data_IF_724724869522
#
_entry.id   IF_724724869522
#
_cell.length_a   1.000
_cell.length_b   1.000
_cell.length_c   1.000
_cell.angle_alpha   90.00
_cell.angle_beta   90.00
_cell.angle_gamma   90.00
#
_symmetry.space_group_name_H-M   'P 1'
#
loop_
_entity.id
_entity.type
_entity.pdbx_description
1 polymer ?
#
# COMPACT_ATOMS: atom_id res chain seq x y z
N UNK A 1 19.74 4.32 8.62
CA UNK A 1 20.19 5.66 9.00
C UNK A 1 18.84 6.72 9.47
N UNK A 2 17.20 6.27 8.76
CA UNK A 2 15.82 7.26 9.22
C UNK A 2 15.54 6.86 10.41
N UNK A 3 15.93 5.52 10.81
CA UNK A 3 15.23 4.99 12.15
C UNK A 3 16.37 5.47 13.12
N UNK A 4 17.19 5.47 12.99
CA UNK A 4 18.07 6.43 13.93
C UNK A 4 18.44 7.86 13.76
N UNK A 5 18.36 8.70 13.26
CA UNK A 5 17.61 9.95 12.81
C UNK A 5 16.11 10.33 13.90
N UNK A 6 14.85 9.53 13.29
CA UNK A 6 13.74 9.65 14.34
C UNK A 6 14.00 9.06 15.53
N UNK A 7 14.85 8.25 16.14
CA UNK A 7 14.97 8.00 17.39
C UNK A 7 15.70 9.51 17.54
N UNK A 8 16.94 10.09 17.60
CA UNK A 8 17.21 11.09 17.80
C UNK A 8 16.61 12.49 18.07
N UNK A 9 15.51 12.60 16.90
CA UNK A 9 14.35 13.50 16.61
C UNK A 9 13.38 13.69 17.61
N UNK A 10 13.05 12.20 18.44
CA UNK A 10 12.06 12.24 19.31
C UNK A 10 12.48 12.13 20.48
N UNK A 11 14.11 11.97 20.90
CA UNK A 11 14.77 12.22 21.84
C UNK A 11 14.85 14.08 22.33
N UNK A 12 15.61 14.47 21.20
CA UNK A 12 15.77 15.87 20.79
C UNK A 12 14.01 16.68 21.33
N UNK A 13 13.13 16.31 20.97
CA UNK A 13 11.95 16.75 21.38
C UNK A 13 11.32 16.73 22.50
N UNK A 14 11.25 15.59 22.87
CA UNK A 14 11.88 15.08 25.02
C UNK A 14 12.11 15.81 25.51
N UNK A 15 13.71 16.35 25.31
CA UNK A 15 14.58 16.75 25.91
C UNK A 15 14.11 18.14 25.94
N UNK A 16 13.64 18.66 24.52
CA UNK A 16 13.02 20.15 24.33
C UNK A 16 11.95 20.52 25.15
N UNK A 17 11.07 19.94 25.20
CA UNK A 17 9.87 20.01 25.92
C UNK A 17 9.96 19.42 27.56
N UNK A 18 11.11 19.56 28.11
CA UNK A 18 11.43 19.12 29.44
C UNK A 18 10.80 17.58 30.53
N UNK A 19 10.30 17.14 29.19
CA UNK A 19 9.57 15.58 29.49
C UNK A 19 11.02 14.74 30.07
N UNK A 20 12.34 14.79 29.80
CA UNK A 20 13.29 14.13 30.27
C UNK A 20 13.24 13.51 31.92
N UNK A 21 12.61 14.39 32.54
CA UNK A 21 12.66 14.13 33.87
C UNK A 21 11.82 12.73 34.04
N UNK A 22 10.66 13.61 33.47
CA UNK A 22 9.18 12.59 34.00
C UNK A 22 9.48 10.57 33.62
N UNK A 23 10.12 11.18 32.22
CA UNK A 23 10.47 9.49 32.50
C UNK A 23 11.12 9.57 32.63
N UNK A 24 12.32 9.69 33.64
CA UNK A 24 13.23 9.00 34.27
C UNK A 24 12.90 8.91 35.63
N UNK A 25 11.53 9.10 36.28
CA UNK A 25 11.15 9.41 37.23
C UNK A 25 9.76 7.56 36.46
N UNK A 26 9.55 7.97 35.76
CA UNK A 26 8.44 6.77 34.99
C UNK A 26 9.37 5.72 34.70
N UNK A 27 10.61 5.50 34.34
CA UNK A 27 11.28 4.13 34.22
C UNK A 27 12.15 3.93 35.59
N UNK A 28 12.15 4.65 36.60
CA UNK A 28 12.68 4.39 37.79
C UNK A 28 14.23 4.86 37.88
N UNK A 29 14.53 5.59 36.90
CA UNK A 29 15.77 5.64 37.15
C UNK A 29 16.21 6.74 38.46
N UNK A 30 15.19 7.86 39.01
CA UNK A 30 15.14 8.68 39.98
C UNK A 30 14.14 8.48 41.15
N UNK A 31 14.12 9.24 42.11
CA UNK A 31 12.74 8.74 42.86
C UNK A 31 12.51 10.25 43.21
N UNK A 32 12.63 11.55 42.75
CA UNK A 32 12.32 12.93 42.81
C UNK A 32 13.08 13.85 41.94
N UNK A 33 12.52 14.94 41.28
CA UNK A 33 13.14 16.17 41.18
C UNK A 33 13.14 17.17 41.94
N UNK A 34 14.89 17.73 41.82
CA UNK A 34 14.74 18.97 42.91
C UNK A 34 13.87 20.15 42.17
N UNK A 35 12.89 21.18 43.09
CA UNK A 35 11.97 21.68 43.09
C UNK A 35 12.49 23.28 42.77
N UNK A 36 13.54 23.38 41.88
CA UNK A 36 15.02 23.88 41.28
C UNK A 36 15.21 23.21 39.88
N UNK A 37 14.77 24.25 39.27
CA UNK A 37 15.26 24.46 37.36
C UNK A 37 16.74 24.89 37.37
N UNK A 38 17.35 24.06 36.49
CA UNK A 38 18.82 23.93 35.99
C UNK A 38 19.60 25.64 35.99
N UNK A 39 20.81 25.07 36.54
CA UNK A 39 21.69 26.41 36.23
C UNK A 39 22.66 26.53 35.47
N UNK A 40 21.77 27.25 34.24
CA UNK A 40 22.85 27.99 33.10
C UNK A 40 24.44 28.77 33.85
N UNK A 41 25.06 28.21 33.37
CA UNK A 41 26.54 29.10 33.96
C UNK A 41 27.50 29.32 32.68
N UNK A 42 27.13 30.65 32.87
CA UNK A 42 28.08 31.25 31.38
C UNK A 42 29.67 31.08 31.61
N UNK A 43 30.60 31.16 30.99
CA UNK A 43 32.08 31.52 31.03
C UNK A 43 32.59 32.48 31.76
N UNK A 44 33.32 32.12 32.93
CA UNK A 44 34.24 32.56 33.22
C UNK A 44 34.11 34.37 33.72
N UNK A 45 33.50 35.04 33.82
CA UNK A 45 33.39 36.44 34.84
C UNK A 45 32.47 37.24 35.10
N UNK A 46 31.24 36.84 34.59
CA UNK A 46 29.87 37.18 34.79
C UNK A 46 28.87 36.74 35.95
N UNK A 47 28.91 37.20 37.00
CA UNK A 47 28.46 36.22 37.70
C UNK A 47 26.38 36.83 37.73
N UNK A 48 25.98 36.34 36.79
CA UNK A 48 24.18 36.16 36.35
C UNK A 48 23.73 34.66 36.97
N UNK A 49 23.71 34.24 38.33
CA UNK A 49 22.97 32.85 38.43
C UNK A 49 21.68 33.56 38.29
N UNK A 50 20.89 33.26 37.05
CA UNK A 50 19.54 33.35 36.86
C UNK A 50 18.57 31.36 37.16
N UNK A 51 18.05 31.77 38.28
CA UNK A 51 17.23 30.46 38.46
C UNK A 51 15.78 30.66 37.75
N UNK A 52 15.26 29.77 37.39
CA UNK A 52 13.93 29.79 36.99
C UNK A 52 13.23 28.63 36.23
N UNK A 53 11.89 28.06 36.40
CA UNK A 53 11.54 27.40 35.85
C UNK A 53 11.32 26.98 34.37
N UNK A 54 11.89 25.79 34.18
CA UNK A 54 11.91 25.71 32.39
C UNK A 54 10.10 25.91 32.09
N UNK A 55 9.74 26.80 31.69
CA UNK A 55 8.64 26.85 30.29
C UNK A 55 8.87 27.16 29.11
N UNK A 56 8.28 26.10 28.83
CA UNK A 56 8.44 25.98 27.41
C UNK A 56 8.26 27.35 26.46
N UNK A 57 9.48 27.94 25.89
CA UNK A 57 9.47 28.85 25.24
C UNK A 57 9.02 28.58 23.62
N UNK A 58 8.65 30.30 23.21
CA UNK A 58 8.40 30.23 21.85
C UNK A 58 9.65 29.30 21.10
N UNK A 59 11.23 29.37 21.48
CA UNK A 59 12.06 29.01 20.57
C UNK A 59 11.76 27.40 20.54
N UNK A 60 11.22 26.91 21.58
CA UNK A 60 11.29 25.42 22.11
C UNK A 60 9.98 25.00 20.77
N UNK A 61 8.79 25.76 20.74
CA UNK A 61 7.93 25.22 19.92
C UNK A 61 8.33 25.69 18.44
N UNK A 62 9.09 26.15 17.96
CA UNK A 62 10.05 26.87 16.91
C UNK A 62 11.24 25.35 16.99
N UNK A 63 11.64 25.11 17.42
CA UNK A 63 12.32 23.88 17.19
C UNK A 63 11.47 22.63 17.14
N UNK A 64 10.52 22.20 17.55
CA UNK A 64 9.38 21.42 17.74
C UNK A 64 8.59 20.79 16.12
N UNK A 65 8.29 22.42 15.71
CA UNK A 65 8.19 23.20 14.31
C UNK A 65 9.11 22.56 13.16
N UNK A 66 10.17 23.00 13.49
CA UNK A 66 11.26 22.60 12.45
C UNK A 66 11.63 21.05 12.74
N UNK A 67 11.63 20.51 13.57
CA UNK A 67 11.78 18.80 13.45
C UNK A 67 10.79 18.25 13.49
N UNK A 68 9.62 18.63 13.60
CA UNK A 68 8.08 17.53 12.69
C UNK A 68 8.14 17.86 11.37
N UNK A 69 8.54 19.09 10.80
CA UNK A 69 8.21 19.58 9.60
C UNK A 69 10.23 18.64 8.59
N UNK A 70 11.01 18.53 9.44
CA UNK A 70 12.17 17.50 8.84
C UNK A 70 11.63 15.92 8.48
N UNK A 71 10.81 16.00 9.65
CA UNK A 71 10.95 14.15 9.91
C UNK A 71 9.31 14.27 8.55
N UNK A 72 8.48 15.19 8.26
CA UNK A 72 7.68 15.17 7.58
C UNK A 72 7.86 15.15 5.78
N UNK A 73 9.11 16.27 5.62
CA UNK A 73 10.05 15.91 4.47
C UNK A 73 10.64 15.32 4.07
N UNK A 74 11.47 14.37 4.85
CA UNK A 74 12.28 12.92 4.89
C UNK A 74 10.93 11.56 4.39
N UNK A 75 9.70 11.64 5.09
CA UNK A 75 9.07 11.01 4.83
C UNK A 75 8.30 11.10 3.02
N UNK A 76 8.00 12.25 3.46
CA UNK A 76 7.40 12.50 1.82
C UNK A 76 8.39 13.04 0.57
N UNK A 77 9.43 13.51 1.06
CA UNK A 77 10.21 13.37 -0.13
C UNK A 77 11.46 12.49 -0.14
N UNK A 78 11.53 11.01 0.52
CA UNK A 78 11.66 9.83 0.15
C UNK A 78 12.96 9.47 -0.88
N UNK A 79 13.91 9.76 -1.29
CA UNK A 79 14.26 9.21 -2.06
C UNK A 79 14.30 7.78 -2.54
N UNK A 80 13.48 7.41 -3.51
CA UNK A 80 13.01 5.96 -4.13
C UNK A 80 14.19 5.59 -4.14
N UNK A 81 15.04 5.40 -3.73
CA UNK A 81 15.90 3.94 -4.40
C UNK A 81 15.20 3.26 -5.76
N UNK A 82 15.64 2.92 -6.50
CA UNK A 82 14.97 2.48 -7.45
C UNK A 82 15.08 0.89 -7.43
N UNK A 83 14.20 0.27 -5.87
CA UNK A 83 13.82 -0.88 -5.86
C UNK A 83 13.66 -0.97 -7.00
N UNK A 84 13.49 -2.08 -8.40
CA UNK A 84 12.72 -2.51 -9.04
C UNK A 84 11.73 -3.48 -8.49
N UNK A 85 10.64 -2.70 -8.31
CA UNK A 85 9.56 -2.70 -8.13
C UNK A 85 9.05 -3.55 -8.64
N UNK A 86 8.96 -4.87 -8.60
CA UNK A 86 8.20 -6.13 -9.25
C UNK A 86 6.84 -5.13 -9.22
N UNK A 87 5.71 -4.98 -10.15
CA UNK A 87 4.73 -3.97 -9.71
C UNK A 87 3.02 -5.16 -9.83
N UNK A 88 3.54 -5.55 -8.35
CA UNK A 88 2.50 -6.55 -7.85
C UNK A 88 0.96 -5.90 -8.79
N UNK A 89 0.32 -6.44 -9.69
CA UNK A 89 -0.37 -6.42 -10.96
C UNK A 89 -1.70 -5.28 -9.84
N UNK A 90 -1.90 -4.31 -9.62
CA UNK A 90 -2.40 -3.16 -9.19
C UNK A 90 -3.67 -3.27 -9.92
N UNK A 91 -4.56 -3.98 -9.22
CA UNK A 91 -6.21 -3.58 -10.19
C UNK A 91 -6.50 -2.26 -10.44
N UNK A 92 -6.04 -1.20 -9.89
CA UNK A 92 -6.89 0.17 -9.71
C UNK A 92 -5.23 0.63 -10.46
N UNK A 93 -5.69 1.19 -11.51
CA UNK A 93 -4.97 2.44 -11.67
C UNK A 93 -5.20 4.29 -11.15
N UNK A 94 -4.44 4.76 -10.92
CA UNK A 94 -4.36 5.98 -11.02
C UNK A 94 -4.52 6.85 -12.15
N UNK A 95 -6.39 6.85 -12.26
CA UNK A 95 -6.35 7.95 -13.39
C UNK A 95 -6.07 9.65 -13.60
N UNK A 96 -5.98 9.80 -11.97
CA UNK A 96 -5.69 11.58 -11.80
C UNK A 96 -5.49 11.65 -10.41
N UNK A 97 -4.26 12.16 -9.99
CA UNK A 97 -3.69 12.67 -8.92
C UNK A 97 -4.20 13.92 -8.31
N UNK A 98 -4.83 14.47 -9.63
CA UNK A 98 -4.95 16.12 -9.05
C UNK A 98 -6.78 15.59 -8.57
N UNK A 99 -7.54 14.59 -9.17
CA UNK A 99 -8.78 14.40 -8.22
C UNK A 99 -8.59 13.89 -7.09
N UNK A 100 -7.55 12.78 -6.88
CA UNK A 100 -7.27 11.86 -5.66
C UNK A 100 -7.06 13.15 -4.69
N UNK A 101 -6.15 14.54 -4.92
CA UNK A 101 -6.04 15.21 -4.10
C UNK A 101 -7.16 16.04 -3.68
N UNK A 102 -8.12 16.94 -4.33
CA UNK A 102 -9.15 17.30 -3.84
C UNK A 102 -9.95 16.71 -3.08
N UNK A 103 -10.27 15.35 -3.37
CA UNK A 103 -10.63 14.42 -2.62
C UNK A 103 -10.16 13.72 -1.31
N UNK A 104 -9.08 14.29 -1.40
CA UNK A 104 -8.46 14.01 0.38
C UNK A 104 -8.73 15.48 1.12
N UNK A 105 -8.02 16.14 0.14
CA UNK A 105 -8.89 17.72 1.03
C UNK A 105 -10.03 17.96 1.26
N UNK A 106 -10.93 17.34 0.55
CA UNK A 106 -12.55 17.41 0.63
C UNK A 106 -13.15 16.19 1.69
N UNK A 107 -12.39 15.31 2.53
CA UNK A 107 -12.29 14.20 3.61
C UNK A 107 -12.06 14.85 4.60
N UNK A 108 -10.44 15.75 4.24
CA UNK A 108 -10.27 16.80 5.29
C UNK A 108 -11.47 17.15 6.30
N UNK A 109 -11.34 18.00 5.50
CA UNK A 109 -12.98 19.33 5.72
C UNK A 109 -14.21 18.51 6.19
N UNK A 110 -14.51 17.55 5.89
CA UNK A 110 -15.93 16.31 5.90
C UNK A 110 -15.04 15.99 7.68
N UNK A 111 -13.94 15.47 7.67
CA UNK A 111 -14.07 15.01 9.36
C UNK A 111 -13.77 16.41 10.22
N UNK A 112 -13.19 17.47 9.71
CA UNK A 112 -13.24 18.47 10.35
C UNK A 112 -14.56 19.38 11.07
N UNK A 113 -15.25 19.45 9.77
CA UNK A 113 -16.38 19.34 10.02
C UNK A 113 -17.66 19.06 11.48
N UNK A 114 -17.30 17.54 10.89
CA UNK A 114 -17.85 16.79 11.85
C UNK A 114 -17.66 16.43 13.51
N UNK A 115 -15.97 16.64 13.64
CA UNK A 115 -15.60 17.09 14.91
C UNK A 115 -15.88 18.15 15.23
N UNK A 116 -16.08 19.25 14.83
CA UNK A 116 -16.57 20.50 14.74
C UNK A 116 -17.59 20.10 16.04
N UNK A 117 -18.74 20.08 15.01
CA UNK A 117 -20.66 19.73 15.04
C UNK A 117 -20.27 18.43 16.22
N UNK A 118 -19.20 17.47 16.68
CA UNK A 118 -19.68 16.98 17.79
C UNK A 118 -18.79 17.58 18.74
N UNK A 119 -18.55 18.78 19.56
CA UNK A 119 -18.43 19.42 20.49
C UNK A 119 -17.02 19.06 20.87
N UNK A 120 -16.05 18.11 19.76
CA UNK A 120 -14.54 17.93 20.03
C UNK A 120 -13.39 18.93 20.45
N UNK A 121 -14.07 20.25 19.82
CA UNK A 121 -13.18 21.39 19.85
C UNK A 121 -13.40 22.22 21.54
N UNK A 122 -14.96 21.81 21.42
CA UNK A 122 -15.28 22.65 22.91
C UNK A 122 -14.69 21.63 23.89
N UNK A 123 -15.02 20.13 23.84
CA UNK A 123 -14.12 19.58 25.15
C UNK A 123 -12.60 19.47 25.06
N UNK A 124 -12.13 19.54 23.49
CA UNK A 124 -10.28 20.04 24.15
C UNK A 124 -10.16 21.47 24.60
N UNK A 125 -10.67 22.65 24.03
CA UNK A 125 -10.61 23.62 24.77
C UNK A 125 -10.82 23.87 26.29
N UNK A 126 -12.11 23.32 26.93
CA UNK A 126 -12.06 22.90 28.41
C UNK A 126 -10.99 22.10 28.97
N UNK A 127 -10.72 20.83 28.51
CA UNK A 127 -9.44 20.37 29.54
C UNK A 127 -8.34 21.46 29.23
N UNK A 128 -8.07 22.13 28.73
CA UNK A 128 -6.48 22.76 28.35
C UNK A 128 -6.78 24.17 28.83
N UNK A 129 -7.89 24.99 28.99
CA UNK A 129 -7.63 26.42 29.14
C UNK A 129 -8.54 26.51 30.26
N UNK A 130 -9.49 25.41 30.76
CA UNK A 130 -10.72 25.08 32.20
C UNK A 130 -12.21 26.00 32.31
N UNK A 131 -12.07 26.79 31.06
CA UNK A 131 -13.14 27.43 30.50
C UNK A 131 -14.88 26.26 30.12
N UNK A 132 -15.64 26.74 30.69
CA UNK A 132 -16.67 25.76 30.38
C UNK A 132 -17.49 26.53 28.53
N UNK A 133 -16.89 25.41 27.55
CA UNK A 133 -17.24 26.34 26.26
C UNK A 133 -18.10 25.19 25.96
N UNK A 134 -19.21 25.60 25.01
CA UNK A 134 -20.27 24.44 24.86
C UNK A 134 -20.57 24.27 23.46
N UNK A 135 -20.27 23.37 22.73
CA UNK A 135 -21.47 23.24 21.33
C UNK A 135 -20.06 23.42 20.18
N UNK A 136 -20.04 23.97 19.18
CA UNK A 136 -19.39 24.39 17.89
C UNK A 136 -18.60 25.35 17.85
N UNK A 137 -17.11 25.24 17.37
CA UNK A 137 -16.40 26.60 17.16
C UNK A 137 -16.58 27.27 15.66
N UNK A 138 -16.81 28.36 15.42
CA UNK A 138 -17.02 29.06 14.30
C UNK A 138 -17.13 30.66 14.27
N UNK A 139 -17.58 30.96 13.24
CA UNK A 139 -18.00 32.44 13.00
C UNK A 139 -19.47 32.80 13.64
N UNK A 140 -19.95 33.36 14.53
CA UNK A 140 -21.22 33.64 15.07
C UNK A 140 -21.50 34.90 15.14
N UNK A 141 -22.40 35.25 14.56
CA UNK A 141 -22.67 36.77 14.51
C UNK A 141 -21.57 37.86 14.14
N UNK A 142 -20.87 37.18 13.55
CA UNK A 142 -19.60 37.80 12.53
C UNK A 142 -18.06 37.96 13.97
N UNK A 143 -18.29 37.37 15.25
CA UNK A 143 -17.51 36.90 15.90
C UNK A 143 -16.74 35.45 16.27
N UNK A 144 -15.15 35.73 16.25
CA UNK A 144 -14.88 33.66 16.34
C UNK A 144 -15.63 33.36 17.80
N UNK A 145 -16.26 32.43 18.18
CA UNK A 145 -16.32 31.92 19.31
C UNK A 145 -16.92 30.70 19.66
N UNK A 146 -16.96 29.70 20.56
CA UNK A 146 -17.98 28.35 20.75
C UNK A 146 -19.24 29.23 21.07
N UNK A 147 -20.81 28.54 20.44
CA UNK A 147 -22.03 28.66 20.73
C UNK A 147 -22.18 26.85 20.74
N UNK A 148 -23.65 27.00 21.62
CA UNK A 148 -24.17 25.30 21.56
C UNK A 148 -24.82 25.45 20.41
N UNK A 149 -24.52 24.02 19.88
CA UNK A 149 -25.07 23.81 18.27
C UNK A 149 -26.03 22.80 18.37
N UNK A 150 -27.42 23.45 18.41
CA UNK A 150 -28.30 22.05 17.90
C UNK A 150 -28.35 21.40 16.27
N UNK A 151 -27.75 20.16 16.17
CA UNK A 151 -27.64 19.55 14.23
C UNK A 151 -29.28 20.13 14.08
N UNK A 152 -29.14 21.22 12.76
CA UNK A 152 -29.85 21.66 11.75
C UNK A 152 -30.00 20.31 10.72
N UNK A 153 -30.53 20.58 9.56
CA UNK A 153 -30.79 19.79 8.87
C UNK A 153 -29.73 20.70 7.35
N UNK A 154 -29.26 22.00 7.91
CA UNK A 154 -28.34 22.53 7.15
C UNK A 154 -27.05 22.16 7.47
N UNK A 155 -26.72 21.36 8.64
CA UNK A 155 -25.50 20.64 9.05
C UNK A 155 -25.60 19.02 8.42
N UNK A 156 -26.59 18.31 8.25
CA UNK A 156 -26.24 17.38 7.71
C UNK A 156 -26.67 17.17 5.94
N UNK A 157 -26.89 18.04 5.48
CA UNK A 157 -26.89 18.56 4.28
C UNK A 157 -25.32 19.27 3.82
N UNK A 158 -24.50 19.90 4.70
CA UNK A 158 -23.46 20.25 4.87
C UNK A 158 -22.46 19.16 3.99
N UNK A 159 -22.22 18.17 5.62
CA UNK A 159 -21.85 17.02 5.56
C UNK A 159 -22.12 16.05 4.57
N UNK A 160 -23.23 16.07 4.28
CA UNK A 160 -23.62 15.14 3.03
C UNK A 160 -23.07 15.53 2.07
N UNK A 161 -22.74 16.85 1.54
CA UNK A 161 -21.95 17.65 0.55
C UNK A 161 -20.49 16.87 0.31
N UNK A 162 -20.01 17.64 1.62
CA UNK A 162 -18.79 17.43 1.82
C UNK A 162 -18.41 15.58 1.27
N UNK A 163 -18.60 14.36 1.82
CA UNK A 163 -18.70 13.12 1.85
C UNK A 163 -19.04 12.64 0.18
N UNK A 164 -20.19 12.99 -0.10
CA UNK A 164 -20.47 13.08 -1.62
C UNK A 164 -19.12 13.18 -2.38
N UNK A 165 -18.84 14.75 -2.06
CA UNK A 165 -18.05 15.01 -3.11
C UNK A 165 -16.13 14.40 -2.98
N UNK A 166 -16.27 14.24 -1.97
CA UNK A 166 -15.12 13.17 -1.85
C UNK A 166 -15.55 11.66 -3.01
N UNK A 167 -16.82 10.99 -2.51
CA UNK A 167 -17.09 9.76 -3.42
C UNK A 167 -16.71 10.20 -5.01
N UNK A 168 -17.12 11.52 -5.70
CA UNK A 168 -17.43 11.51 -6.29
C UNK A 168 -15.74 11.84 -7.17
N UNK A 169 -15.02 12.85 -6.11
CA UNK A 169 -13.12 12.95 -6.18
C UNK A 169 -12.69 11.35 -6.75
N UNK A 170 -13.00 10.51 -5.56
CA UNK A 170 -12.40 9.24 -5.56
C UNK A 170 -12.95 8.52 -6.76
N UNK A 171 -13.95 8.78 -7.17
CA UNK A 171 -14.68 8.24 -8.86
C UNK A 171 -14.21 8.80 -9.85
N UNK A 172 -13.63 9.53 -10.03
CA UNK A 172 -12.57 10.59 -11.26
C UNK A 172 -11.00 10.42 -11.23
N UNK A 173 -10.75 10.08 -9.45
CA UNK A 173 -9.04 9.77 -9.35
C UNK A 173 -8.95 8.07 -9.83
N UNK A 174 -9.89 7.07 -9.26
CA UNK A 174 -9.20 5.82 -9.41
C UNK A 174 -9.77 5.11 -10.88
N UNK A 175 -9.04 4.48 -11.95
CA UNK A 175 -9.48 3.70 -12.70
C UNK A 175 -9.24 2.28 -12.37
N UNK A 176 -10.59 1.21 -12.79
CA UNK A 176 -10.02 -0.03 -12.90
C UNK A 176 -9.53 -0.29 -13.94
N UNK A 177 -8.60 -1.05 -14.05
CA UNK A 177 -7.54 -1.49 -14.97
C UNK A 177 -8.28 -2.83 -16.19
N UNK A 178 -9.38 -2.50 -16.88
CA UNK A 178 -10.16 -3.56 -17.34
C UNK A 178 -9.49 -4.09 -17.90
N UNK A 179 -8.10 -3.82 -19.06
CA UNK A 179 -7.40 -4.91 -19.34
C UNK A 179 -6.98 -6.30 -18.86
N UNK A 180 -6.61 -6.02 -17.58
CA UNK A 180 -6.30 -7.45 -16.64
C UNK A 180 -8.05 -7.97 -16.18
N UNK A 181 -8.86 -7.32 -16.33
CA UNK A 181 -10.07 -7.86 -15.68
C UNK A 181 -10.56 -9.13 -17.21
N UNK A 182 -10.61 -8.13 -18.30
CA UNK A 182 -10.98 -9.13 -19.30
C UNK A 182 -9.41 -9.17 -20.60
N UNK A 183 -8.48 -10.60 -19.60
CA UNK A 183 -7.52 -10.56 -21.08
C UNK A 183 -7.64 -10.54 -22.15
N UNK A 184 -7.70 -10.32 -23.09
CA UNK A 184 -8.02 -10.73 -24.67
C UNK A 184 -7.39 -12.23 -24.82
N UNK A 185 -8.65 -12.93 -24.92
CA UNK A 185 -8.54 -14.59 -25.26
C UNK A 185 -7.08 -15.15 -25.77
N UNK A 186 -6.47 -15.62 -25.55
CA UNK A 186 -5.19 -15.76 -25.78
C UNK A 186 -5.86 -17.03 -27.20
N UNK A 187 -6.47 -17.11 -28.18
CA UNK A 187 -6.56 -17.88 -29.35
C UNK A 187 -5.49 -18.71 -29.63
N UNK A 188 -4.38 -18.65 -29.35
CA UNK A 188 -3.39 -19.36 -29.89
C UNK A 188 -3.38 -20.92 -29.04
N UNK A 189 -3.42 -21.72 -30.09
CA UNK A 189 -3.01 -23.13 -29.59
C UNK A 189 -1.80 -23.08 -28.26
N UNK A 190 -2.23 -24.37 -27.78
CA UNK A 190 -1.00 -24.49 -26.19
C UNK A 190 0.68 -24.60 -26.87
N UNK A 191 0.63 -25.02 -28.05
CA UNK A 191 1.92 -25.40 -28.36
C UNK A 191 2.27 -23.94 -28.89
N UNK A 192 1.36 -22.81 -29.57
CA UNK A 192 1.61 -21.94 -29.90
C UNK A 192 2.23 -20.64 -28.90
N UNK A 193 1.22 -21.04 -27.43
CA UNK A 193 1.66 -20.37 -26.74
C UNK A 193 3.30 -20.42 -25.79
N UNK A 194 3.30 -21.79 -25.88
CA UNK A 194 4.66 -21.88 -25.37
C UNK A 194 5.99 -21.65 -26.22
N UNK A 195 5.64 -21.13 -28.05
CA UNK A 195 6.63 -20.98 -28.77
C UNK A 195 6.66 -19.69 -28.68
N UNK A 196 5.68 -19.35 -28.66
CA UNK A 196 5.21 -17.12 -28.06
C UNK A 196 5.82 -16.70 -27.23
N UNK A 197 5.83 -17.77 -25.52
CA UNK A 197 6.32 -17.59 -24.41
C UNK A 197 7.82 -17.57 -24.73
N UNK A 198 8.40 -18.28 -25.31
CA UNK A 198 9.85 -18.58 -25.77
C UNK A 198 10.55 -17.30 -26.39
N UNK A 199 9.73 -16.90 -27.35
CA UNK A 199 10.43 -15.63 -28.38
C UNK A 199 10.18 -14.56 -27.38
N UNK A 200 9.15 -14.30 -26.74
CA UNK A 200 8.61 -13.05 -25.78
C UNK A 200 10.14 -12.95 -24.82
N UNK A 201 10.69 -14.34 -24.04
CA UNK A 201 11.62 -13.96 -23.32
C UNK A 201 12.58 -13.68 -23.82
N UNK A 202 12.96 -14.24 -24.85
CA UNK A 202 14.05 -13.85 -25.95
C UNK A 202 14.45 -12.24 -25.72
N UNK A 203 13.12 -11.37 -26.35
CA UNK A 203 13.03 -10.34 -26.55
C UNK A 203 13.09 -9.91 -24.87
N UNK A 204 12.12 -9.98 -23.99
CA UNK A 204 12.56 -9.29 -22.73
C UNK A 204 13.97 -9.39 -22.22
N UNK A 205 15.02 -11.10 -22.51
CA UNK A 205 16.27 -10.56 -21.64
C UNK A 205 17.37 -9.45 -22.58
N UNK A 206 16.71 -9.07 -23.65
CA UNK A 206 17.31 -7.81 -24.28
C UNK A 206 17.49 -6.76 -23.36
N UNK A 207 16.52 -6.77 -22.53
CA UNK A 207 16.37 -6.03 -21.91
C UNK A 207 16.38 -5.72 -20.25
N UNK A 208 15.86 -6.83 -19.70
CA UNK A 208 15.59 -7.68 -18.61
C UNK A 208 15.98 -8.97 -18.73
N UNK A 209 17.43 -9.42 -18.32
CA UNK A 209 18.01 -10.64 -18.42
C UNK A 209 17.16 -11.66 -17.40
N UNK A 210 16.92 -11.00 -16.84
CA UNK A 210 16.11 -11.92 -14.83
C UNK A 210 14.25 -11.80 -14.84
N UNK A 211 13.97 -11.35 -16.00
CA UNK A 211 12.60 -11.42 -16.23
C UNK A 211 12.31 -12.25 -17.21
N UNK A 212 13.60 -12.12 -18.47
CA UNK A 212 13.15 -13.21 -19.65
C UNK A 212 13.77 -14.03 -19.42
N UNK A 213 14.95 -14.86 -18.21
CA UNK A 213 15.06 -15.78 -18.15
C UNK A 213 13.71 -16.73 -17.23
N UNK A 214 13.11 -16.39 -16.35
CA UNK A 214 11.70 -16.88 -16.05
C UNK A 214 10.82 -17.07 -16.78
N UNK A 215 10.51 -16.18 -17.75
CA UNK A 215 9.92 -16.65 -18.85
C UNK A 215 10.25 -17.66 -19.36
N UNK A 216 11.32 -17.71 -19.86
CA UNK A 216 11.96 -18.83 -20.75
C UNK A 216 11.56 -20.39 -20.15
N UNK A 217 12.26 -20.41 -18.67
CA UNK A 217 11.75 -21.63 -17.40
C UNK A 217 10.44 -22.00 -17.47
N UNK A 218 9.53 -20.90 -17.47
CA UNK A 218 8.07 -20.70 -17.62
C UNK A 218 7.79 -22.14 -18.71
N UNK A 219 8.10 -21.55 -19.63
CA UNK A 219 7.75 -22.50 -21.16
C UNK A 219 8.35 -23.64 -21.50
N UNK A 220 9.65 -23.28 -21.58
CA UNK A 220 10.58 -25.19 -20.75
C UNK A 220 9.83 -25.53 -20.20
N UNK A 221 9.52 -25.38 -18.92
CA UNK A 221 8.54 -26.30 -18.12
C UNK A 221 7.23 -27.34 -18.52
N UNK A 222 6.74 -26.24 -19.20
CA UNK A 222 4.99 -26.46 -19.89
C UNK A 222 5.07 -27.29 -21.19
N UNK A 223 6.57 -26.79 -21.56
CA UNK A 223 7.20 -27.82 -23.14
C UNK A 223 7.78 -29.52 -22.83
N UNK A 224 8.18 -29.56 -21.45
CA UNK A 224 8.44 -30.86 -20.67
C UNK A 224 7.61 -31.78 -20.53
N UNK A 225 6.52 -30.69 -19.53
CA UNK A 225 5.59 -31.34 -19.32
C UNK A 225 4.39 -32.18 -20.41
N UNK A 226 4.31 -31.16 -21.60
CA UNK A 226 3.83 -32.15 -22.96
C UNK A 226 4.53 -32.76 -23.40
N UNK A 227 5.83 -33.05 -23.33
CA UNK A 227 6.24 -33.99 -23.39
C UNK A 227 6.22 -35.47 -22.26
N UNK A 228 6.41 -35.22 -21.17
CA UNK A 228 5.66 -35.92 -20.29
C UNK A 228 4.49 -36.60 -20.74
N UNK A 229 3.09 -35.85 -21.34
CA UNK A 229 1.90 -36.32 -21.35
C UNK A 229 1.92 -37.30 -22.30
N UNK A 230 2.72 -36.85 -23.51
CA UNK A 230 2.85 -37.74 -25.10
C UNK A 230 3.71 -38.81 -24.59
N UNK A 231 4.87 -38.88 -23.85
CA UNK A 231 5.35 -40.07 -23.39
C UNK A 231 4.74 -41.26 -22.70
N UNK A 232 3.66 -40.67 -21.54
CA UNK A 232 2.83 -41.18 -21.27
C UNK A 232 1.80 -42.09 -21.78
N UNK A 233 1.10 -41.56 -22.54
CA UNK A 233 0.25 -42.45 -23.82
C UNK A 233 1.48 -43.12 -24.55
N UNK A 234 2.60 -43.05 -24.90
CA UNK A 234 3.44 -43.70 -25.64
C UNK A 234 3.40 -44.99 -24.61
N UNK A 235 4.12 -44.81 -23.90
CA UNK A 235 3.74 -45.53 -22.95
C UNK A 235 2.36 -46.51 -22.35
N UNK A 236 1.42 -45.74 -22.09
CA UNK A 236 0.12 -46.53 -22.01
C UNK A 236 -0.33 -47.61 -23.55
N UNK A 237 -0.04 -47.27 -24.69
CA UNK A 237 0.23 -47.59 -25.97
C UNK A 237 0.85 -48.97 -25.87
N UNK A 238 2.23 -48.74 -25.63
CA UNK A 238 3.11 -49.63 -25.64
C UNK A 238 2.91 -50.81 -24.61
N UNK A 239 2.33 -50.49 -23.63
CA UNK A 239 1.91 -51.61 -22.20
C UNK A 239 0.58 -52.18 -22.96
N UNK A 240 0.23 -51.78 -23.49
CA UNK A 240 -1.79 -52.19 -24.38
C UNK A 240 -1.50 -53.13 -25.38
N UNK A 241 -0.09 -53.23 -26.45
CA UNK A 241 1.09 -53.68 -27.23
C UNK A 241 1.87 -55.17 -26.34
N UNK A 242 2.05 -54.91 -25.86
CA UNK A 242 2.30 -56.00 -24.15
C UNK A 242 1.31 -57.25 -23.76
N UNK A 243 0.43 -56.75 -24.11
CA UNK A 243 -0.94 -57.07 -22.83
C UNK A 243 -1.16 -56.83 -21.45
N UNK A 244 -0.50 -55.78 -21.23
CA UNK A 244 -0.92 -54.90 -19.69
C UNK A 244 -1.88 -54.19 -19.75
N UNK A 245 -3.15 -54.47 -19.82
CA UNK A 245 -4.39 -54.09 -19.92
C UNK A 245 -4.59 -52.97 -18.78
N UNK A 246 -4.05 -53.39 -17.59
CA UNK A 246 -3.89 -52.30 -16.18
C UNK A 246 -3.36 -51.77 -16.45
N UNK A 247 -2.22 -51.70 -16.49
CA UNK A 247 -1.12 -50.80 -16.60
C UNK A 247 -1.27 -49.73 -18.00
N UNK A 248 -1.46 -50.10 -18.75
CA UNK A 248 -2.08 -49.29 -20.21
C UNK A 248 -3.14 -48.52 -19.36
N UNK A 249 -4.53 -49.07 -18.63
CA UNK A 249 -5.21 -47.96 -18.67
C UNK A 249 -4.92 -47.42 -17.59
N UNK A 250 -4.33 -47.53 -16.69
CA UNK A 250 -4.25 -46.97 -15.27
C UNK A 250 -3.51 -45.66 -15.81
N UNK A 251 -2.38 -45.58 -17.29
CA UNK A 251 -1.61 -44.44 -17.40
C UNK A 251 -2.16 -43.55 -18.48
N UNK A 252 -3.28 -44.25 -19.18
CA UNK A 252 -4.45 -43.49 -19.84
C UNK A 252 -5.13 -42.57 -18.94
N UNK A 253 -5.63 -43.97 -17.75
CA UNK A 253 -6.55 -42.83 -17.41
C UNK A 253 -6.18 -41.49 -15.86
N UNK A 254 -4.65 -41.54 -16.20
CA UNK A 254 -3.56 -40.36 -15.67
C UNK A 254 -3.61 -39.25 -15.98
N UNK A 255 -3.84 -39.48 -17.72
CA UNK A 255 -3.98 -38.83 -18.88
C UNK A 255 -5.16 -38.06 -19.15
N UNK A 256 -6.52 -38.59 -19.19
CA UNK A 256 -7.96 -38.63 -19.42
C UNK A 256 -8.54 -37.87 -17.97
N UNK A 257 -8.64 -38.47 -16.97
CA UNK A 257 -9.66 -37.92 -15.55
C UNK A 257 -9.22 -36.40 -14.97
N UNK A 258 -9.98 -36.13 -15.17
CA UNK A 258 -10.03 -34.61 -14.38
C UNK A 258 -9.03 -34.28 -12.90
N UNK A 259 -8.55 -35.37 -12.17
CA UNK A 259 -7.78 -35.69 -11.21
C UNK A 259 -6.59 -36.05 -11.33
N UNK A 260 -6.31 -36.53 -12.83
CA UNK A 260 -5.32 -37.35 -13.23
C UNK A 260 -4.06 -35.98 -13.52
N UNK A 261 -2.81 -36.45 -12.96
CA UNK A 261 -1.73 -35.72 -12.69
C UNK A 261 -0.91 -34.53 -13.97
N UNK A 262 -1.42 -35.83 -15.21
CA UNK A 262 -0.93 -35.36 -16.31
C UNK A 262 -2.37 -34.83 -17.22
N UNK A 263 -3.47 -34.69 -16.70
CA UNK A 263 -4.41 -34.16 -17.58
C UNK A 263 -4.48 -33.04 -17.82
N UNK A 264 -4.53 -31.83 -17.37
CA UNK A 264 -4.11 -30.40 -18.00
C UNK A 264 -3.50 -30.40 -19.32
N UNK A 265 -2.23 -30.74 -19.51
CA UNK A 265 -0.69 -31.09 -20.48
C UNK A 265 -1.53 -31.46 -21.31
N UNK A 266 -1.98 -32.90 -21.02
CA UNK A 266 -2.62 -34.05 -22.50
C UNK A 266 -4.08 -33.32 -23.29
N UNK A 267 -4.69 -32.70 -21.74
CA UNK A 267 -5.72 -31.85 -22.99
C UNK A 267 -5.25 -31.02 -23.62
N UNK A 268 -4.44 -30.04 -23.14
CA UNK A 268 -3.33 -29.11 -24.04
C UNK A 268 -2.86 -29.24 -24.81
N UNK A 269 -2.43 -30.41 -25.18
CA UNK A 269 -1.68 -31.45 -26.00
C UNK A 269 -2.75 -31.79 -27.24
N UNK A 270 -3.55 -32.49 -27.00
CA UNK A 270 -4.77 -32.90 -27.80
C UNK A 270 -5.75 -32.13 -28.17
N UNK A 271 -5.85 -30.87 -27.89
CA UNK A 271 -6.58 -29.57 -28.00
C UNK A 271 -5.50 -29.11 -29.72
N UNK A 272 -4.36 -29.37 -29.07
CA UNK A 272 -3.22 -28.59 -29.87
C UNK A 272 -3.18 -29.32 -31.29
N UNK A 273 -3.27 -31.11 -31.34
CA UNK A 273 -2.95 -31.66 -32.30
C UNK A 273 -4.29 -31.55 -33.03
N UNK A 274 -5.74 -31.82 -32.40
CA UNK A 274 -6.64 -31.74 -33.12
C UNK A 274 -6.58 -29.98 -34.18
N UNK A 275 -6.38 -28.86 -33.81
CA UNK A 275 -6.11 -27.73 -34.56
C UNK A 275 -5.16 -27.56 -35.88
N UNK A 276 -3.97 -28.62 -35.21
CA UNK A 276 -3.11 -28.65 -36.26
C UNK A 276 -3.42 -29.65 -37.38
N UNK A 277 -4.51 -30.37 -37.06
CA UNK A 277 -5.05 -31.26 -37.76
C UNK A 277 -5.96 -30.54 -38.98
N UNK A 278 -6.60 -29.80 -38.43
CA UNK A 278 -7.84 -28.79 -39.39
C UNK A 278 -7.20 -28.26 -40.00
N UNK A 279 -6.84 -28.80 -41.48
CA UNK A 279 -6.05 -28.33 -42.30
C UNK A 279 -7.38 -27.41 -43.01
N UNK A 280 -7.13 -26.21 -43.17
CA UNK A 280 -8.01 -25.55 -43.89
C UNK A 280 -8.53 -25.81 -45.35
N UNK A 281 -9.54 -26.68 -45.66
CA UNK A 281 -9.69 -26.77 -47.16
C UNK A 281 -9.23 -25.85 -47.69
N UNK A 282 -8.22 -25.44 -48.85
CA UNK A 282 -8.06 -24.48 -49.71
C UNK A 282 -9.33 -24.54 -51.07
N UNK A 283 -10.57 -23.41 -50.75
CA UNK A 283 -11.29 -23.38 -51.11
C UNK A 283 -11.08 -23.30 -52.96
N UNK A 284 -10.70 -24.35 -53.45
CA UNK A 284 -10.38 -23.83 -55.27
C UNK A 284 -11.17 -22.89 -55.92
#
# INVERSE_FOLDING_TARGET
>A
MLFAATFLAIFEAINSAGYSDNIAIFVGLIDSTPVAGEKISSPSGVNLDIWGPLKVGTLDYAILAFLSYVIVTLWVHRPREALSKKDKGRIFAIKSTKWIRFGLFSLFLAIISTANKREFFANLSNNTVGTKHEGSFGIHDGTWGFQPIEWGFADFIELAILYSFFIFCAWKGIEVDKAKLNPIPDNRNFIERIWGGIRDAERDQRTDIEQGAIKANESFTNLVNLLGAATSLNLAAASLDEGDVKLAFNKWKNLTHRKGKQNKDWKGLSESLDQAGDFIEEEE
#
